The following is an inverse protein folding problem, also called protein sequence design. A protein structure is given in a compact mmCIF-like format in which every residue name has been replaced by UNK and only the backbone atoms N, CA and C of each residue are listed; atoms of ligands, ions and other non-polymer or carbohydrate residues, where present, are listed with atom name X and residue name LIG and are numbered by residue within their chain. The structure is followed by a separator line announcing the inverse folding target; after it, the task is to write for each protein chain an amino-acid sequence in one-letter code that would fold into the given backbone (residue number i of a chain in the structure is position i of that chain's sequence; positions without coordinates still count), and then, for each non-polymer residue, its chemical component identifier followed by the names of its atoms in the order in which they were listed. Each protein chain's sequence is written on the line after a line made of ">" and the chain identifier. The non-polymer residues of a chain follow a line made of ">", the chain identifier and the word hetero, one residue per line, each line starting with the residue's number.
data_IF_696902134147
#
_entry.id   IF_696902134147
#
_cell.length_a   1.000
_cell.length_b   1.000
_cell.length_c   1.000
_cell.angle_alpha   90.00
_cell.angle_beta   90.00
_cell.angle_gamma   90.00
#
_symmetry.space_group_name_H-M   'P 1'
#
loop_
_entity.id
_entity.type
_entity.pdbx_description
1 polymer ?
#
# COMPACT_ATOMS: atom_id res chain seq x y z
N UNK A 1 10.69 1.66 12.04
CA UNK A 1 10.27 2.62 12.88
C UNK A 1 10.82 3.72 13.51
N UNK A 2 12.28 3.57 13.12
CA UNK A 2 13.23 4.74 14.02
C UNK A 2 14.18 6.16 13.07
N UNK A 3 13.86 6.08 11.45
CA UNK A 3 13.79 7.51 11.21
C UNK A 3 13.04 8.46 11.69
N UNK A 4 11.64 7.88 11.65
CA UNK A 4 10.49 8.70 11.86
C UNK A 4 10.14 9.57 13.38
N UNK A 5 10.91 8.47 14.73
CA UNK A 5 10.97 8.98 15.31
C UNK A 5 11.81 9.87 15.78
N UNK A 6 13.45 9.87 15.22
CA UNK A 6 14.24 10.79 14.99
C UNK A 6 13.99 12.03 14.99
N UNK A 7 13.30 12.03 13.97
CA UNK A 7 13.12 13.66 13.23
C UNK A 7 11.66 14.17 14.31
N UNK A 8 10.79 13.56 14.74
CA UNK A 8 9.52 13.38 15.56
C UNK A 8 10.48 14.07 17.06
N UNK A 9 11.18 13.65 18.07
CA UNK A 9 11.88 14.28 18.33
C UNK A 9 12.93 15.31 18.50
N UNK A 10 13.23 15.32 17.20
CA UNK A 10 14.58 16.84 17.08
C UNK A 10 13.90 17.45 16.52
N UNK A 11 12.34 17.75 16.42
CA UNK A 11 11.57 18.89 15.65
C UNK A 11 10.63 19.24 17.50
N UNK A 12 10.47 18.61 18.23
CA UNK A 12 10.05 18.46 19.20
C UNK A 12 11.05 19.31 20.26
N UNK A 13 12.47 19.01 20.48
CA UNK A 13 12.92 19.43 21.31
C UNK A 13 13.65 20.59 21.30
N UNK A 14 13.43 21.22 20.18
CA UNK A 14 13.98 22.84 19.45
C UNK A 14 12.69 23.80 19.45
N UNK A 15 11.53 23.11 19.98
CA UNK A 15 10.02 24.10 19.68
C UNK A 15 9.47 24.36 20.99
N UNK A 16 10.08 24.62 22.13
CA UNK A 16 9.93 25.25 23.42
C UNK A 16 9.61 26.82 23.17
N UNK A 17 9.08 27.12 22.52
CA UNK A 17 8.24 28.61 22.24
C UNK A 17 7.24 28.44 21.76
N UNK A 18 5.82 28.77 21.70
CA UNK A 18 4.35 28.60 21.52
C UNK A 18 4.20 29.46 20.08
N UNK A 19 4.48 28.93 19.34
CA UNK A 19 4.65 29.38 17.98
C UNK A 19 3.91 28.99 17.17
N UNK A 20 2.69 28.80 16.72
CA UNK A 20 1.63 28.90 15.55
C UNK A 20 2.18 28.08 14.51
N UNK A 21 3.41 28.50 14.03
CA UNK A 21 4.46 27.71 13.08
C UNK A 21 4.36 26.15 13.37
N UNK A 22 4.69 26.15 14.87
CA UNK A 22 5.11 24.48 15.27
C UNK A 22 3.59 24.28 15.00
N UNK A 23 2.77 24.51 15.75
CA UNK A 23 1.68 23.45 15.55
C UNK A 23 1.11 22.99 14.20
N UNK A 24 1.48 24.07 13.16
CA UNK A 24 1.25 23.52 11.74
C UNK A 24 1.98 22.88 11.62
N UNK A 25 3.40 22.62 12.06
CA UNK A 25 4.12 21.94 10.99
C UNK A 25 4.07 20.61 11.43
N UNK A 26 3.91 20.73 13.14
CA UNK A 26 3.12 18.88 13.93
C UNK A 26 1.94 18.57 13.30
N UNK A 27 0.90 19.25 12.95
CA UNK A 27 -0.53 19.26 12.41
C UNK A 27 0.14 18.70 11.18
N UNK A 28 1.20 19.55 10.03
CA UNK A 28 1.49 19.11 8.87
C UNK A 28 2.38 17.42 8.63
N UNK A 29 2.58 17.07 9.51
CA UNK A 29 3.32 15.97 9.75
C UNK A 29 2.57 14.13 10.02
N UNK A 30 1.64 14.99 11.89
CA UNK A 30 1.10 14.10 12.09
C UNK A 30 -0.11 13.60 10.16
N UNK A 31 -0.81 14.64 9.95
CA UNK A 31 -1.31 14.23 8.96
C UNK A 31 -0.92 13.40 7.49
N UNK A 32 0.37 13.72 7.26
CA UNK A 32 1.32 13.29 5.99
C UNK A 32 1.56 11.73 6.61
N UNK A 33 1.58 11.17 7.97
CA UNK A 33 2.10 10.02 8.56
C UNK A 33 0.55 9.23 8.23
N UNK A 34 -0.39 9.68 8.70
CA UNK A 34 -1.59 9.24 8.83
C UNK A 34 -2.24 9.10 7.43
N UNK A 35 -1.96 9.76 5.88
CA UNK A 35 -2.11 9.45 4.95
C UNK A 35 -1.42 8.45 4.08
N UNK A 36 -0.28 8.41 4.64
CA UNK A 36 1.15 7.45 4.30
C UNK A 36 0.49 6.15 4.91
N UNK A 37 0.00 5.62 5.94
CA UNK A 37 -0.27 4.85 6.25
C UNK A 37 -1.35 4.29 5.93
N UNK A 38 -2.74 5.25 6.02
CA UNK A 38 -3.99 4.63 5.12
C UNK A 38 -3.85 4.47 3.89
N UNK A 39 -2.49 5.00 2.93
CA UNK A 39 -2.64 5.16 1.17
C UNK A 39 -1.82 3.15 0.82
N UNK A 40 -0.52 2.85 2.58
CA UNK A 40 -0.04 1.40 2.56
C UNK A 40 -1.26 0.68 2.71
N UNK A 41 -2.14 0.70 3.91
CA UNK A 41 -3.09 -0.05 3.80
C UNK A 41 -3.74 -0.64 2.40
N UNK A 42 -4.40 0.56 2.11
CA UNK A 42 -5.07 0.37 0.27
C UNK A 42 -4.40 -0.19 -0.44
N UNK A 43 -3.00 0.01 -0.37
CA UNK A 43 -2.50 -0.77 -1.55
C UNK A 43 -2.07 -2.05 -1.62
N UNK A 44 -2.46 -2.49 -0.27
CA UNK A 44 -2.49 -3.70 0.29
C UNK A 44 -3.63 -4.43 -0.34
N UNK A 45 -4.87 -3.63 0.27
CA UNK A 45 -6.52 -4.09 0.27
C UNK A 45 -6.54 -4.10 -1.72
N UNK A 46 -5.62 -3.59 -2.34
CA UNK A 46 -5.72 -3.14 -3.97
C UNK A 46 -5.11 -4.09 -4.50
N UNK A 47 -3.91 -4.56 -4.20
CA UNK A 47 -3.16 -6.09 -4.62
C UNK A 47 -3.73 -7.33 -4.60
N UNK A 48 -4.61 -7.45 -3.41
CA UNK A 48 -5.11 -8.76 -2.67
C UNK A 48 -6.35 -8.46 -3.12
N UNK A 49 -7.37 -7.42 -4.02
CA UNK A 49 -8.41 -7.54 -4.46
C UNK A 49 -8.15 -8.23 -5.49
N UNK A 50 -7.15 -7.69 -6.67
CA UNK A 50 -6.85 -7.90 -7.38
C UNK A 50 -6.20 -9.17 -7.57
N UNK A 51 -5.64 -9.75 -6.87
CA UNK A 51 -5.13 -11.44 -6.99
C UNK A 51 -6.27 -12.28 -6.37
N UNK A 52 -7.06 -12.15 -6.33
CA UNK A 52 -9.08 -12.56 -5.73
C UNK A 52 -9.72 -12.39 -6.92
N UNK A 53 -9.14 -11.44 -7.97
CA UNK A 53 -10.18 -11.41 -9.38
C UNK A 53 -9.80 -12.20 -10.12
N UNK A 54 -8.16 -12.28 -10.26
CA UNK A 54 -7.38 -12.78 -11.28
C UNK A 54 -8.29 -14.35 -11.44
N UNK A 55 -7.89 -14.69 -12.97
CA UNK A 55 -8.59 -16.24 -13.64
C UNK A 55 -8.16 -16.83 -13.12
N UNK A 56 -8.82 -17.94 -12.87
CA UNK A 56 -8.10 -19.50 -12.38
C UNK A 56 -7.58 -19.65 -13.06
N UNK A 57 -7.80 -19.73 -14.61
CA UNK A 57 -7.62 -19.98 -15.62
C UNK A 57 -6.94 -19.09 -16.36
N UNK A 58 -5.69 -18.43 -16.18
CA UNK A 58 -5.76 -17.05 -16.79
C UNK A 58 -5.35 -17.31 -18.64
N UNK A 59 -5.29 -16.48 -19.61
CA UNK A 59 -5.17 -16.22 -20.92
C UNK A 59 -3.56 -15.85 -20.83
N UNK A 60 -3.01 -16.06 -21.92
CA UNK A 60 -1.34 -15.19 -22.02
C UNK A 60 -1.11 -14.36 -21.90
N UNK A 61 -2.27 -13.49 -22.36
CA UNK A 61 -2.22 -12.18 -22.47
C UNK A 61 -2.49 -11.78 -20.91
N UNK A 62 -3.27 -12.41 -20.19
CA UNK A 62 -3.60 -11.81 -19.06
C UNK A 62 -2.15 -12.25 -18.28
N UNK A 63 -1.47 -13.25 -18.35
CA UNK A 63 0.13 -13.97 -18.04
C UNK A 63 1.03 -12.51 -18.00
N UNK A 64 0.75 -12.53 -19.53
CA UNK A 64 2.17 -11.46 -19.98
C UNK A 64 1.77 -9.79 -19.00
N UNK A 65 0.35 -9.10 -19.06
CA UNK A 65 0.38 -8.02 -18.74
C UNK A 65 0.37 -8.27 -16.68
N UNK A 66 -0.45 -9.34 -16.48
CA UNK A 66 0.30 -9.38 -15.08
C UNK A 66 1.79 -9.52 -14.40
N UNK A 67 2.52 -9.84 -15.31
CA UNK A 67 3.80 -10.34 -15.58
C UNK A 67 4.74 -8.79 -15.26
N UNK A 68 4.09 -8.11 -16.08
CA UNK A 68 5.12 -7.12 -17.03
C UNK A 68 4.67 -6.04 -15.33
N UNK A 69 3.24 -6.06 -14.95
CA UNK A 69 2.40 -5.42 -13.54
C UNK A 69 3.77 -5.77 -12.60
N UNK A 70 3.64 -6.98 -12.27
CA UNK A 70 4.66 -7.20 -10.83
C UNK A 70 5.62 -7.06 -10.94
N UNK A 71 6.79 -6.93 -12.51
CA UNK A 71 8.21 -6.41 -12.66
C UNK A 71 7.79 -4.81 -12.30
N UNK A 72 7.13 -4.05 -12.53
CA UNK A 72 6.96 -2.52 -12.31
C UNK A 72 6.41 -2.38 -10.89
N UNK A 73 5.67 -3.13 -9.97
CA UNK A 73 5.24 -2.64 -9.00
C UNK A 73 5.79 -1.94 -8.13
N UNK A 74 7.46 -1.97 -8.13
CA UNK A 74 8.01 -0.93 -7.49
C UNK A 74 7.89 0.90 -7.87
N UNK A 75 7.43 0.67 -9.07
CA UNK A 75 7.40 1.85 -9.71
C UNK A 75 5.51 2.39 -9.11
N UNK A 76 4.67 1.72 -9.40
CA UNK A 76 3.81 1.73 -8.73
C UNK A 76 3.53 2.57 -7.01
N UNK A 77 4.32 1.96 -6.17
CA UNK A 77 4.17 1.32 -4.85
C UNK A 77 4.81 2.29 -4.51
N UNK A 78 5.98 3.83 -4.63
CA UNK A 78 6.91 4.16 -4.72
C UNK A 78 6.50 5.00 -2.74
N UNK A 79 5.26 5.12 -2.96
CA UNK A 79 4.85 5.83 -1.99
C UNK A 79 4.96 5.63 -0.10
N UNK A 80 5.79 3.96 -0.09
CA UNK A 80 6.21 2.95 1.14
C UNK A 80 7.68 3.64 1.16
N UNK A 81 8.06 4.75 1.72
CA UNK A 81 9.39 4.71 2.44
C UNK A 81 10.15 3.82 2.63
N UNK A 82 8.97 2.96 4.25
CA UNK A 82 9.64 1.69 4.65
C UNK A 82 9.54 0.30 3.60
N UNK A 83 9.06 0.75 2.50
CA UNK A 83 9.41 -0.25 1.61
C UNK A 83 10.94 -0.08 0.32
N UNK A 84 11.55 0.30 0.91
CA UNK A 84 12.70 0.56 0.27
C UNK A 84 12.44 -0.07 -1.24
N UNK A 85 13.45 0.42 -1.84
CA UNK A 85 12.97 0.02 -3.49
C UNK A 85 14.26 -1.13 -3.55
N UNK A 86 15.19 -1.51 -2.58
CA UNK A 86 16.17 -2.67 -2.35
C UNK A 86 15.17 -3.61 -1.92
N UNK A 87 14.20 -3.40 -0.83
CA UNK A 87 13.63 -4.73 -0.45
C UNK A 87 12.67 -5.26 -1.14
N UNK A 88 12.19 -4.78 -2.31
CA UNK A 88 11.28 -4.78 -3.01
C UNK A 88 11.95 -5.69 -4.23
N UNK A 89 13.33 -4.61 -4.26
CA UNK A 89 14.29 -5.62 -5.81
C UNK A 89 14.81 -7.10 -4.81
N UNK A 90 14.89 -7.11 -3.71
CA UNK A 90 15.84 -8.22 -3.43
C UNK A 90 14.08 -9.62 -3.17
N UNK A 91 12.93 -9.02 -2.70
CA UNK A 91 11.86 -10.24 -2.77
C UNK A 91 12.09 -10.42 -4.23
N UNK A 92 12.11 -9.55 -5.31
CA UNK A 92 11.64 -10.25 -6.72
C UNK A 92 13.27 -10.88 -7.26
N UNK A 93 14.35 -10.86 -6.49
CA UNK A 93 15.20 -11.38 -7.03
C UNK A 93 15.40 -12.74 -6.79
N UNK A 94 14.32 -13.00 -5.39
CA UNK A 94 14.42 -14.53 -4.81
C UNK A 94 13.23 -15.29 -5.55
N UNK A 95 12.47 -14.82 -6.35
CA UNK A 95 11.08 -15.39 -6.53
C UNK A 95 11.13 -15.43 -8.02
N UNK A 96 10.49 -16.31 -8.37
CA UNK A 96 10.51 -16.32 -9.91
C UNK A 96 8.58 -16.76 -10.03
N UNK A 97 8.52 -14.99 -10.56
CA UNK A 97 7.24 -14.51 -11.13
C UNK A 97 6.16 -15.28 -12.17
N UNK A 98 7.25 -16.58 -12.61
CA UNK A 98 6.00 -16.83 -13.52
C UNK A 98 5.53 -18.17 -13.16
N UNK A 99 5.76 -18.98 -11.65
CA UNK A 99 5.47 -19.76 -11.32
C UNK A 99 4.18 -18.84 -10.29
N UNK A 100 4.10 -18.25 -10.15
CA UNK A 100 3.28 -17.34 -9.56
C UNK A 100 1.86 -16.69 -10.04
N UNK A 101 2.25 -16.74 -11.59
CA UNK A 101 1.13 -16.08 -12.32
C UNK A 101 0.52 -17.25 -13.03
N UNK A 102 0.49 -18.48 -13.04
CA UNK A 102 0.12 -19.45 -13.67
C UNK A 102 -1.34 -19.35 -13.12
N UNK A 103 -2.33 -18.90 -12.24
CA UNK A 103 -3.74 -19.28 -11.40
C UNK A 103 -3.80 -18.03 -10.38
N UNK A 104 -4.91 -18.16 -9.88
CA UNK A 104 -5.84 -17.25 -9.05
C UNK A 104 -4.92 -17.83 -7.48
N UNK A 105 -4.73 -19.10 -7.55
CA UNK A 105 -4.60 -19.28 -6.23
C UNK A 105 -2.61 -19.13 -6.20
N UNK A 106 -2.31 -19.47 -6.89
CA UNK A 106 -0.45 -18.99 -6.78
C UNK A 106 -0.40 -17.41 -6.99
N UNK A 107 -1.26 -16.85 -7.22
CA UNK A 107 -0.73 -15.47 -6.87
C UNK A 107 -1.51 -14.72 -5.98
N UNK A 108 -2.65 -14.91 -5.23
CA UNK A 108 -3.19 -14.69 -3.96
C UNK A 108 -1.57 -15.09 -3.03
N UNK A 109 -1.10 -16.31 -3.24
CA UNK A 109 0.21 -17.07 -2.51
C UNK A 109 1.26 -15.73 -2.55
N UNK A 110 1.48 -15.76 -3.70
CA UNK A 110 2.88 -14.67 -4.16
C UNK A 110 2.49 -13.18 -2.99
N UNK A 111 1.46 -12.72 -3.04
CA UNK A 111 1.15 -11.31 -2.20
C UNK A 111 1.32 -11.37 -1.02
N UNK A 112 0.69 -13.04 -0.42
CA UNK A 112 0.54 -13.05 1.40
C UNK A 112 2.40 -13.14 1.55
N UNK A 113 3.19 -14.04 0.50
CA UNK A 113 4.48 -14.16 0.90
C UNK A 113 5.18 -12.93 0.82
N UNK A 114 4.98 -12.35 -0.02
CA UNK A 114 5.26 -10.46 -0.24
C UNK A 114 4.69 -9.60 0.75
N UNK A 115 3.73 -9.69 1.38
CA UNK A 115 3.27 -9.06 2.44
C UNK A 115 3.63 -9.89 3.56
N UNK A 116 3.81 -10.79 4.18
CA UNK A 116 5.14 -11.39 5.29
C UNK A 116 6.53 -10.50 5.11
N UNK A 117 6.94 -10.85 4.11
CA UNK A 117 8.40 -10.23 3.44
C UNK A 117 8.78 -8.85 3.65
N UNK A 118 7.53 -8.06 3.65
CA UNK A 118 7.90 -6.66 4.01
C UNK A 118 7.54 -6.27 5.87
N UNK A 119 6.39 -6.89 6.07
CA UNK A 119 5.86 -6.57 7.14
C UNK A 119 7.58 -7.56 8.34
N UNK A 120 7.92 -8.57 8.07
CA UNK A 120 9.52 -9.03 8.80
C UNK A 120 10.27 -7.92 8.55
N UNK A 121 10.65 -7.02 7.60
CA UNK A 121 11.55 -6.62 7.48
C UNK A 121 11.52 -4.78 8.09
N UNK A 122 10.11 -4.65 8.97
CA UNK A 122 9.54 -4.11 9.57
C UNK A 122 9.43 -4.01 10.87
N UNK A 123 10.13 -5.40 11.50
CA UNK A 123 9.47 -5.76 12.43
C UNK A 123 8.37 -5.78 13.19
N UNK A 124 7.09 -6.45 12.61
CA UNK A 124 5.91 -6.64 12.24
C UNK A 124 6.01 -8.08 12.52
N UNK A 125 5.19 -8.70 13.69
CA UNK A 125 4.91 -10.23 13.57
C UNK A 125 3.84 -10.37 12.13
N UNK A 126 3.64 -11.03 11.71
CA UNK A 126 2.76 -11.56 10.85
C UNK A 126 2.57 -13.29 10.67
N UNK A 127 1.15 -13.92 11.20
CA UNK A 127 0.72 -14.42 11.64
C UNK A 127 0.44 -15.51 10.19
N UNK A 128 1.09 -16.67 10.08
CA UNK A 128 1.25 -17.43 8.94
C UNK A 128 -0.16 -18.72 9.17
N UNK A 129 -0.70 -18.75 9.85
CA UNK A 129 -1.51 -19.32 9.92
C UNK A 129 -3.05 -18.47 10.28
N UNK A 130 -3.03 -16.92 9.97
CA UNK A 130 -4.07 -16.20 10.24
C UNK A 130 -4.28 -15.89 8.17
N UNK A 131 -2.68 -15.96 7.57
CA UNK A 131 -2.96 -15.41 6.26
C UNK A 131 -3.31 -16.31 5.23
N UNK A 132 -3.89 -17.45 5.20
CA UNK A 132 -4.27 -18.60 3.96
C UNK A 132 -4.69 -17.70 3.14
N UNK A 133 -4.71 -18.63 2.11
CA UNK A 133 -4.74 -18.26 -0.09
C UNK A 133 -6.75 -18.19 0.92
N UNK A 134 -7.85 -19.13 1.32
CA UNK A 134 -9.10 -19.27 2.25
C UNK A 134 -9.35 -17.84 3.01
N UNK A 135 -8.22 -17.48 3.54
CA UNK A 135 -8.74 -15.92 4.59
C UNK A 135 -8.82 -15.02 3.82
N UNK A 136 -7.59 -14.95 2.56
CA UNK A 136 -7.49 -13.84 1.19
C UNK A 136 -8.67 -14.00 0.66
N UNK A 137 -9.37 -15.53 0.19
CA UNK A 137 -10.68 -15.42 -0.96
C UNK A 137 -11.79 -14.69 -0.01
N UNK A 138 -12.20 -15.33 1.14
CA UNK A 138 -13.10 -15.20 1.86
C UNK A 138 -13.24 -13.63 2.43
N UNK A 139 -12.24 -13.02 2.93
CA UNK A 139 -12.00 -11.55 3.11
C UNK A 139 -12.33 -10.67 1.66
N UNK A 140 -11.85 -10.92 1.06
CA UNK A 140 -11.44 -10.04 -0.34
C UNK A 140 -13.31 -10.26 -1.55
N UNK A 141 -13.76 -11.71 -1.23
CA UNK A 141 -15.26 -11.43 -1.96
C UNK A 141 -16.14 -10.87 -0.88
N UNK A 142 -16.90 -11.36 0.13
CA UNK A 142 -17.23 -10.74 0.97
C UNK A 142 -17.26 -9.02 0.88
N UNK A 143 -16.16 -8.55 1.65
CA UNK A 143 -15.45 -7.29 1.60
C UNK A 143 -15.82 -6.31 0.65
N UNK A 144 -15.71 -6.82 -0.62
CA UNK A 144 -15.50 -6.45 -2.25
C UNK A 144 -14.72 -4.69 -2.33
N UNK A 145 -13.37 -5.08 -1.97
CA UNK A 145 -12.62 -3.50 -2.09
C UNK A 145 -12.68 -3.18 -3.16
N UNK A 146 -12.85 -4.17 -4.33
CA UNK A 146 -12.18 -3.60 -5.60
C UNK A 146 -13.56 -3.02 -6.30
N UNK A 147 -15.11 -3.20 -5.40
CA UNK A 147 -16.33 -2.36 -6.17
C UNK A 147 -16.06 -1.08 -5.24
N UNK A 148 -15.93 -1.20 -3.75
CA UNK A 148 -15.18 0.16 -2.92
C UNK A 148 -14.46 1.36 -3.53
N UNK A 149 -12.95 0.50 -4.44
CA UNK A 149 -12.12 1.48 -5.21
C UNK A 149 -12.50 2.13 -6.41
N UNK A 150 -13.50 1.20 -7.24
CA UNK A 150 -14.05 1.28 -8.42
C UNK A 150 -15.12 2.67 -7.76
N UNK A 151 -15.73 2.53 -6.91
CA UNK A 151 -16.91 3.61 -6.95
C UNK A 151 -16.21 5.20 -6.15
N UNK A 152 -15.46 4.56 -5.21
CA UNK A 152 -15.06 5.92 -4.88
C UNK A 152 -13.83 6.87 -5.52
N UNK A 153 -12.92 6.45 -5.50
CA UNK A 153 -11.95 6.30 -6.48
C UNK A 153 -11.94 6.39 -8.28
N UNK A 154 -13.16 5.73 -8.41
CA UNK A 154 -12.80 5.25 -10.33
C UNK A 154 -11.66 4.47 -10.79
N UNK A 155 -10.90 3.63 -9.53
CA UNK A 155 -10.01 3.00 -9.92
C UNK A 155 -10.42 1.26 -9.42
N UNK A 156 -9.93 0.46 -10.87
CA UNK A 156 -9.81 -0.78 -10.55
C UNK A 156 -8.80 -1.66 -11.24
N UNK A 157 -7.67 -1.84 -10.41
CA UNK A 157 -6.32 -2.64 -10.95
C UNK A 157 -6.49 -3.59 -11.87
N UNK A 158 -7.54 -4.46 -11.43
CA UNK A 158 -7.69 -5.62 -12.47
C UNK A 158 -8.02 -5.14 -14.07
N UNK A 159 -8.89 -4.25 -14.29
CA UNK A 159 -9.14 -3.56 -15.56
C UNK A 159 -8.09 -2.58 -16.50
N UNK A 160 -7.23 -1.99 -15.38
CA UNK A 160 -6.14 -0.99 -15.74
C UNK A 160 -4.59 -1.84 -16.29
N UNK A 161 -4.92 -3.78 -15.30
CA UNK A 161 -3.54 -4.19 -15.70
C UNK A 161 -3.99 -4.88 -17.45
N UNK A 162 -5.32 -5.40 -17.35
CA UNK A 162 -5.51 -6.08 -18.50
C UNK A 162 -5.82 -5.65 -19.27
N UNK A 163 -6.26 -4.17 -19.57
CA UNK A 163 -6.47 -3.14 -20.66
C UNK A 163 -4.77 -2.76 -20.87
N UNK A 164 -4.03 -3.05 -20.18
CA UNK A 164 -2.13 -2.59 -20.76
C UNK A 164 -2.05 -1.46 -20.11
N UNK A 165 -2.82 -0.73 -19.56
CA UNK A 165 -2.75 0.81 -18.95
C UNK A 165 -1.90 1.39 -18.04
N UNK A 166 -0.92 0.43 -17.83
CA UNK A 166 0.20 0.68 -16.54
C UNK A 166 0.58 2.37 -16.09
N UNK A 167 0.56 3.28 -17.45
CA UNK A 167 0.76 4.56 -16.56
C UNK A 167 -0.38 5.38 -16.13
N UNK A 168 -1.37 4.58 -16.23
CA UNK A 168 -2.53 5.00 -15.19
C UNK A 168 -2.82 4.69 -14.08
N UNK A 169 -2.48 3.46 -13.63
CA UNK A 169 -1.99 3.02 -12.72
C UNK A 169 -1.60 4.08 -11.17
N UNK A 170 -0.14 4.87 -12.02
CA UNK A 170 0.59 5.77 -11.09
C UNK A 170 -0.11 6.86 -10.51
N UNK A 171 -0.99 7.43 -11.74
CA UNK A 171 -1.51 8.53 -11.89
C UNK A 171 -3.33 8.23 -11.27
N UNK A 172 -3.43 6.87 -11.17
CA UNK A 172 -4.57 6.87 -10.23
C UNK A 172 -4.56 6.74 -8.86
N UNK A 173 -3.23 6.17 -8.53
CA UNK A 173 -2.77 5.85 -6.83
C UNK A 173 -2.42 7.34 -6.64
N UNK A 174 -1.75 8.17 -7.25
CA UNK A 174 -1.74 9.64 -7.21
C UNK A 174 -3.13 10.45 -6.65
N UNK A 175 -3.85 9.98 -7.32
CA UNK A 175 -5.13 10.62 -7.37
C UNK A 175 -6.22 10.39 -5.83
N UNK A 176 -5.75 8.76 -5.34
CA UNK A 176 -6.21 8.53 -4.31
C UNK A 176 -5.25 9.07 -3.29
N UNK A 177 -4.28 9.63 -3.44
CA UNK A 177 -3.49 10.09 -2.38
C UNK A 177 -4.06 11.55 -2.05
N UNK A 178 -3.84 12.13 -2.86
CA UNK A 178 -4.81 13.42 -3.06
C UNK A 178 -6.20 13.70 -2.22
N UNK A 179 -7.06 12.37 -2.56
CA UNK A 179 -7.92 12.56 -1.93
C UNK A 179 -8.13 11.90 -0.50
N UNK A 180 -7.35 11.40 -0.44
CA UNK A 180 -7.14 10.98 1.24
C UNK A 180 -6.64 12.18 1.97
N UNK A 181 -5.69 13.15 1.47
CA UNK A 181 -5.24 14.31 2.02
C UNK A 181 -6.37 15.31 2.22
N UNK A 182 -7.38 15.48 1.30
CA UNK A 182 -8.34 16.27 1.20
C UNK A 182 -9.38 15.96 2.59
N UNK A 183 -9.59 14.53 2.48
CA UNK A 183 -10.57 14.05 3.54
C UNK A 183 -9.57 14.08 4.50
N UNK A 184 -8.49 14.15 5.17
CA UNK A 184 -7.79 14.42 6.15
C UNK A 184 -7.58 15.97 6.45
N UNK A 185 -7.75 16.97 5.89
CA UNK A 185 -7.51 18.46 5.89
C UNK A 185 -9.05 19.13 6.81
N UNK A 186 -10.58 17.96 6.77
CA UNK A 186 -11.29 18.59 7.31
C UNK A 186 -11.48 17.65 8.75
N UNK A 187 -10.53 16.83 9.38
CA UNK A 187 -10.41 16.46 10.50
C UNK A 187 -10.06 17.62 11.48
N UNK A 188 -10.47 18.53 12.94
CA UNK A 188 -10.10 18.92 13.52
C UNK A 188 -9.19 18.17 14.61
N UNK A 189 -7.98 18.09 13.76
CA UNK A 189 -6.76 17.59 14.68
C UNK A 189 -6.31 18.41 15.99
N UNK A 190 -6.77 18.60 17.12
CA UNK A 190 -6.22 19.39 18.28
C UNK A 190 -4.84 18.61 18.82
N UNK A 191 -3.85 19.73 18.95
CA UNK A 191 -2.50 19.14 19.45
C UNK A 191 -2.54 20.27 20.76
N UNK A 192 -2.68 19.10 21.56
CA UNK A 192 -2.37 20.44 22.58
C UNK A 192 -0.90 19.51 23.06
N UNK A 193 -0.11 20.76 23.28
CA UNK A 193 1.59 20.49 23.76
C UNK A 193 1.32 20.72 25.13
N UNK A 194 1.80 19.44 25.76
CA UNK A 194 2.32 19.84 27.46
C UNK A 194 3.46 20.11 27.57
N UNK A 195 3.73 20.80 28.14
CA UNK A 195 4.90 21.70 28.77
C UNK A 195 5.04 20.89 29.87
N UNK A 196 6.23 20.25 30.41
CA UNK A 196 5.97 19.88 32.31
C UNK A 196 7.62 20.67 32.09
#
# INVERSE_FOLDING_TARGET
>A
MEVVNHQINKEIKHSFDNNYNNVISVKTLLLSNFVKTKMHHYCWHILHAFSVNYPIYPTDCENIATKLFLKNINNYFSYCSSCSNFKIKHFFENYDIDLFIVNRENLILFFIKFHSFINTSLNKMHDENTYTIDFIIDKYTKTNYSQFFKNKYNFNLTELIFSNSHDKIKKELFYIQKELMNEMSNYDIKVELLIN
#
